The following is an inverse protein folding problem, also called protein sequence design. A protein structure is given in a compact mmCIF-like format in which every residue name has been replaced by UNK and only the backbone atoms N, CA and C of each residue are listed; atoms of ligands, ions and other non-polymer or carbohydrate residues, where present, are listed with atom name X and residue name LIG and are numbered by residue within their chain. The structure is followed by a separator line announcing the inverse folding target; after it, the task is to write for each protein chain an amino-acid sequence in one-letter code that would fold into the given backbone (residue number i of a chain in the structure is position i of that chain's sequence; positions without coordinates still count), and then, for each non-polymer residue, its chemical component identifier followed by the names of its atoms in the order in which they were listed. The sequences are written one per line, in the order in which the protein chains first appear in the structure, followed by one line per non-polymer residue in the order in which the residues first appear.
data_IF_490345582953
#
_entry.id   IF_490345582953
#
_cell.length_a   1.000
_cell.length_b   1.000
_cell.length_c   1.000
_cell.angle_alpha   90.00
_cell.angle_beta   90.00
_cell.angle_gamma   90.00
#
_symmetry.space_group_name_H-M   'P 1'
#
loop_
_entity.id
_entity.type
_entity.pdbx_description
1 polymer ?
#
# COMPACT_ATOMS: atom_id res chain seq x y z
N UNK A 1 4.67 1.06 12.62
CA UNK A 1 4.69 0.94 11.00
C UNK A 1 3.27 0.68 10.72
N UNK A 2 2.75 1.21 9.64
CA UNK A 2 2.02 1.31 9.22
C UNK A 2 1.23 0.19 7.93
N UNK A 3 0.64 -0.56 7.72
CA UNK A 3 -0.33 -1.62 6.67
C UNK A 3 -1.34 -1.40 6.10
N UNK A 4 -1.79 -1.66 5.21
CA UNK A 4 -2.84 -1.75 4.04
C UNK A 4 -3.22 -3.36 3.40
N UNK A 5 -4.43 -3.32 4.37
CA UNK A 5 -4.64 -4.79 3.85
C UNK A 5 -6.10 -4.81 2.84
N UNK A 6 -6.24 -4.66 1.75
CA UNK A 6 -7.21 -5.01 0.62
C UNK A 6 -7.50 -6.39 0.31
N UNK A 7 -9.17 -6.66 0.79
CA UNK A 7 -9.48 -8.06 0.43
C UNK A 7 -10.56 -7.50 -0.88
N UNK A 8 -10.53 -8.57 -1.98
CA UNK A 8 -11.61 -9.03 -3.04
C UNK A 8 -13.10 -9.55 -1.14
N UNK A 9 -14.08 -9.42 -2.31
CA UNK A 9 -15.34 -9.62 -1.55
C UNK A 9 -16.28 -10.26 -1.75
N UNK A 10 -16.18 -11.02 -3.16
CA UNK A 10 -17.06 -12.22 -3.37
C UNK A 10 -15.67 -13.32 -3.34
N UNK A 11 -16.68 -14.21 -2.37
CA UNK A 11 -15.90 -15.83 -2.35
C UNK A 11 -14.38 -15.39 -1.33
N UNK A 12 -13.67 -14.31 -0.74
CA UNK A 12 -12.89 -14.42 0.03
C UNK A 12 -13.58 -13.61 1.23
N UNK A 13 -14.51 -12.94 1.25
CA UNK A 13 -15.57 -12.70 2.75
C UNK A 13 -16.29 -13.53 2.50
N UNK A 14 -17.35 -13.63 1.43
CA UNK A 14 -18.57 -13.94 1.40
C UNK A 14 -18.43 -15.29 0.94
N UNK A 15 -19.50 -16.40 1.08
CA UNK A 15 -19.17 -17.85 0.82
C UNK A 15 -20.34 -17.93 -0.96
N UNK A 16 -20.44 -16.58 -1.46
CA UNK A 16 -21.40 -16.92 -2.49
C UNK A 16 -21.03 -15.47 -3.31
N UNK A 17 -20.96 -15.63 -4.36
CA UNK A 17 -20.70 -14.44 -5.22
C UNK A 17 -22.50 -13.54 -4.91
N UNK A 18 -22.36 -11.91 -5.41
CA UNK A 18 -23.58 -11.99 -4.54
C UNK A 18 -23.89 -10.75 -5.71
N UNK A 19 -22.71 -10.25 -6.46
CA UNK A 19 -22.89 -9.15 -7.51
C UNK A 19 -23.86 -9.29 -8.35
N UNK A 20 -24.15 -10.30 -8.63
CA UNK A 20 -25.60 -10.44 -9.82
C UNK A 20 -27.74 -10.67 -8.85
N UNK A 21 -26.68 -10.79 -7.65
CA UNK A 21 -28.32 -10.91 -6.59
C UNK A 21 -28.19 -10.78 -5.26
N UNK A 22 -27.65 -9.68 -5.06
CA UNK A 22 -27.34 -9.23 -3.57
C UNK A 22 -28.75 -8.96 -2.90
N UNK A 23 -29.43 -9.27 -3.39
CA UNK A 23 -30.81 -9.14 -2.43
C UNK A 23 -31.31 -10.65 -1.88
N UNK A 24 -30.27 -11.56 -2.32
CA UNK A 24 -30.67 -12.87 -2.14
C UNK A 24 -29.62 -13.33 -0.47
N UNK A 25 -28.62 -12.47 -0.24
CA UNK A 25 -27.49 -13.07 1.21
C UNK A 25 -27.47 -11.96 1.71
N UNK A 26 -27.82 -12.13 2.65
CA UNK A 26 -27.43 -11.13 4.03
C UNK A 26 -26.16 -11.76 4.19
N UNK A 27 -25.43 -10.74 5.24
CA UNK A 27 -24.40 -10.80 6.47
C UNK A 27 -24.46 -11.71 7.08
N UNK A 28 -25.12 -12.12 7.89
CA UNK A 28 -25.61 -13.44 8.92
C UNK A 28 -25.58 -14.51 8.35
N UNK A 29 -25.64 -14.78 6.81
CA UNK A 29 -26.00 -16.41 6.57
C UNK A 29 -25.00 -16.67 5.00
N UNK A 30 -24.38 -15.38 4.38
CA UNK A 30 -23.01 -15.60 3.54
C UNK A 30 -21.67 -14.95 4.05
N UNK A 31 -21.65 -14.51 5.11
CA UNK A 31 -20.18 -14.71 5.42
C UNK A 31 -19.44 -15.51 5.92
N UNK A 32 -17.98 -15.63 5.59
CA UNK A 32 -17.28 -16.83 5.90
C UNK A 32 -17.15 -17.25 7.93
N UNK A 33 -17.46 -17.99 7.96
CA UNK A 33 -17.17 -18.03 10.09
C UNK A 33 -15.03 -17.86 10.11
N UNK A 34 -15.32 -17.50 11.33
CA UNK A 34 -14.02 -17.37 11.82
C UNK A 34 -13.20 -16.09 10.94
N UNK A 35 -13.73 -15.25 10.08
CA UNK A 35 -13.45 -14.12 9.83
C UNK A 35 -13.15 -12.69 11.07
N UNK A 36 -14.07 -12.67 11.75
CA UNK A 36 -14.33 -11.92 13.00
C UNK A 36 -13.38 -12.13 14.24
N UNK A 37 -12.37 -11.25 14.06
CA UNK A 37 -11.27 -10.94 14.81
C UNK A 37 -10.06 -11.63 13.78
N UNK A 38 -9.72 -11.07 12.70
CA UNK A 38 -8.84 -11.44 11.93
C UNK A 38 -9.17 -9.98 10.73
N UNK A 39 -9.95 -9.02 11.41
CA UNK A 39 -10.27 -8.19 10.17
C UNK A 39 -9.96 -6.81 11.52
N UNK A 40 -8.95 -5.73 11.32
CA UNK A 40 -8.87 -4.74 11.76
C UNK A 40 -8.43 -3.43 11.17
N UNK A 41 -9.12 -2.37 11.64
CA UNK A 41 -9.37 -0.86 11.03
C UNK A 41 -8.90 0.19 11.85
N UNK A 42 -7.79 0.54 11.65
CA UNK A 42 -7.10 1.81 12.97
C UNK A 42 -6.03 2.45 12.57
N UNK A 43 -5.37 3.15 12.86
CA UNK A 43 -4.12 4.61 12.57
C UNK A 43 -3.16 3.79 11.91
N UNK A 44 -3.15 2.54 12.21
CA UNK A 44 -1.61 1.65 12.15
C UNK A 44 -1.70 0.48 11.06
N UNK A 45 -3.14 0.10 11.09
CA UNK A 45 -3.66 -1.27 10.11
C UNK A 45 -4.76 -0.50 9.42
N UNK A 46 -4.48 -0.17 8.12
CA UNK A 46 -5.68 0.25 7.38
C UNK A 46 -6.31 -0.93 6.52
N UNK A 47 -7.90 -0.61 6.38
CA UNK A 47 -8.89 -1.83 5.79
C UNK A 47 -9.91 -1.36 5.00
N UNK A 48 -9.41 -1.89 3.48
CA UNK A 48 -10.09 -1.58 2.15
C UNK A 48 -9.86 -2.61 1.61
N UNK A 49 -11.43 -2.72 0.63
CA UNK A 49 -12.09 -3.49 -0.47
C UNK A 49 -11.66 -3.27 -1.64
N UNK A 50 -11.24 -3.69 -2.24
CA UNK A 50 -11.45 -4.08 -3.68
C UNK A 50 -12.35 -5.08 -4.83
N UNK A 51 -13.75 -4.63 -4.99
CA UNK A 51 -14.12 -5.41 -5.77
C UNK A 51 -14.57 -4.64 -6.81
N UNK A 52 -15.29 -6.36 -7.83
CA UNK A 52 -16.00 -5.91 -9.09
C UNK A 52 -18.19 -5.18 -8.53
N UNK A 53 -18.08 -5.74 -7.52
CA UNK A 53 -19.42 -5.53 -6.64
C UNK A 53 -20.01 -3.88 -7.27
N UNK A 54 -21.58 -3.85 -7.65
CA UNK A 54 -22.15 -2.77 -8.05
C UNK A 54 -22.78 -1.63 -6.87
N UNK A 55 -23.17 -2.16 -5.80
CA UNK A 55 -23.32 -1.60 -4.26
C UNK A 55 -21.86 -1.44 -3.13
N UNK A 56 -21.72 -0.85 -3.49
CA UNK A 56 -20.64 -0.23 -2.15
C UNK A 56 -21.40 -0.64 -0.67
N UNK A 57 -22.56 0.21 -0.56
CA UNK A 57 -23.78 0.02 0.68
C UNK A 57 -23.48 -1.25 1.17
N UNK A 58 -24.39 -2.04 0.15
CA UNK A 58 -24.41 -3.79 0.32
C UNK A 58 -22.69 -4.44 0.67
N UNK A 59 -21.45 -3.81 0.36
CA UNK A 59 -20.21 -4.70 0.48
C UNK A 59 -20.39 -3.91 2.54
N UNK A 60 -20.46 -2.39 2.08
CA UNK A 60 -20.21 -2.43 3.90
C UNK A 60 -20.90 -2.91 5.28
N UNK A 61 -22.32 -3.60 4.70
CA UNK A 61 -22.88 -4.06 5.55
C UNK A 61 -22.26 -5.55 6.35
N UNK A 62 -21.27 -5.69 5.24
CA UNK A 62 -20.93 -7.00 5.84
C UNK A 62 -19.32 -6.30 6.65
N UNK A 63 -18.82 -5.94 6.18
CA UNK A 63 -17.59 -5.17 6.37
C UNK A 63 -17.76 -4.73 8.65
N UNK A 64 -18.71 -3.70 8.24
CA UNK A 64 -19.13 -3.40 9.65
C UNK A 64 -18.95 -4.07 10.74
N UNK A 65 -19.54 -5.19 10.57
CA UNK A 65 -20.06 -6.03 12.04
C UNK A 65 -18.51 -7.52 11.91
N UNK A 66 -17.89 -7.60 10.82
CA UNK A 66 -16.53 -7.94 11.25
C UNK A 66 -15.32 -7.27 11.63
N UNK A 67 -15.31 -6.21 11.36
CA UNK A 67 -14.88 -4.77 12.32
C UNK A 67 -15.42 -4.74 13.93
N UNK A 68 -16.62 -5.33 14.15
CA UNK A 68 -17.54 -4.86 15.73
C UNK A 68 -17.34 -3.30 15.60
N UNK A 69 -17.89 -2.83 14.63
CA UNK A 69 -18.44 -1.59 14.14
C UNK A 69 -20.06 -1.82 13.69
N UNK A 70 -20.96 -0.70 13.91
CA UNK A 70 -22.28 -0.70 13.27
C UNK A 70 -22.05 1.01 12.21
N UNK A 71 -23.21 1.22 11.96
CA UNK A 71 -23.85 2.19 10.99
C UNK A 71 -23.43 3.44 12.08
N UNK A 72 -23.36 3.66 13.17
CA UNK A 72 -23.78 4.38 14.28
C UNK A 72 -22.21 4.94 14.83
N UNK A 73 -21.34 4.17 14.44
CA UNK A 73 -19.91 4.43 14.32
C UNK A 73 -19.06 5.75 13.18
N UNK A 74 -19.69 5.36 12.21
CA UNK A 74 -19.84 6.27 10.98
C UNK A 74 -19.90 7.84 11.55
N UNK A 75 -18.95 8.37 10.99
CA UNK A 75 -18.91 10.27 10.89
C UNK A 75 -19.40 10.61 9.89
N UNK A 76 -18.79 10.52 8.88
CA UNK A 76 -18.82 10.51 7.21
C UNK A 76 -18.44 9.57 6.23
N UNK A 77 -19.27 10.08 5.20
CA UNK A 77 -19.11 9.14 3.94
C UNK A 77 -18.67 9.98 3.09
N UNK A 78 -17.93 9.80 2.13
CA UNK A 78 -17.19 10.24 0.73
C UNK A 78 -17.16 9.28 -0.36
N UNK A 79 -17.88 9.96 -1.52
CA UNK A 79 -17.53 8.64 -2.65
C UNK A 79 -16.42 10.13 -3.67
N UNK A 80 -15.60 8.94 -3.66
CA UNK A 80 -14.23 10.14 -5.00
C UNK A 80 -14.41 8.93 -6.13
N UNK A 81 -14.92 9.61 -7.20
CA UNK A 81 -14.70 9.42 -8.83
C UNK A 81 -13.16 9.09 -9.43
N UNK A 82 -13.01 8.36 -9.89
CA UNK A 82 -11.82 8.33 -11.04
C UNK A 82 -12.47 8.29 -12.33
N UNK A 83 -12.20 7.37 -13.11
CA UNK A 83 -12.10 7.55 -15.07
C UNK A 83 -12.41 6.34 -15.28
N UNK A 84 -12.63 4.91 -14.29
CA UNK A 84 -13.29 3.91 -14.60
C UNK A 84 -14.10 3.42 -13.12
N UNK A 85 -13.28 4.11 -12.22
CA UNK A 85 -13.80 3.17 -10.68
C UNK A 85 -13.96 4.48 -9.95
N UNK A 86 -14.85 4.28 -9.03
CA UNK A 86 -15.13 4.98 -7.59
C UNK A 86 -14.82 4.29 -6.37
N UNK A 87 -14.49 5.31 -5.45
CA UNK A 87 -13.93 4.91 -4.06
C UNK A 87 -15.32 5.65 -3.34
N UNK A 88 -15.55 4.53 -2.14
CA UNK A 88 -16.72 5.02 -1.15
C UNK A 88 -15.62 5.13 0.34
N UNK A 89 -15.14 6.40 0.82
CA UNK A 89 -14.84 6.56 1.64
C UNK A 89 -15.62 6.62 3.12
N UNK A 90 -15.22 5.49 3.96
CA UNK A 90 -16.16 5.50 5.38
C UNK A 90 -15.21 5.93 6.44
N UNK A 91 -15.37 6.86 7.19
CA UNK A 91 -14.71 7.44 8.34
C UNK A 91 -15.34 7.28 9.95
N UNK A 92 -14.48 6.05 9.98
CA UNK A 92 -15.23 5.84 11.74
C UNK A 92 -15.07 6.87 12.92
N UNK A 93 -15.49 6.78 14.24
CA UNK A 93 -15.17 7.59 14.82
C UNK A 93 -13.70 6.66 15.71
N UNK A 94 -12.88 7.86 16.26
CA UNK A 94 -11.29 7.13 16.75
C UNK A 94 -10.26 6.78 15.55
N UNK A 95 -10.98 7.29 14.46
CA UNK A 95 -9.99 6.45 13.35
C UNK A 95 -9.54 7.75 12.40
N UNK A 96 -8.33 7.89 12.07
CA UNK A 96 -7.70 9.16 11.28
C UNK A 96 -8.14 9.22 9.99
N UNK A 97 -7.49 7.54 9.29
CA UNK A 97 -8.25 7.23 8.53
C UNK A 97 -9.24 6.13 7.46
N UNK A 98 -9.90 6.21 6.53
CA UNK A 98 -11.21 5.94 6.17
C UNK A 98 -10.87 4.59 6.00
N UNK A 99 -12.27 3.82 6.11
CA UNK A 99 -12.09 2.44 5.48
C UNK A 99 -12.76 2.87 3.71
N UNK A 100 -11.81 2.01 2.85
CA UNK A 100 -12.07 2.30 1.20
C UNK A 100 -12.99 1.44 0.95
N UNK A 101 -14.03 1.34 0.28
CA UNK A 101 -14.67 0.26 -0.52
C UNK A 101 -14.25 0.96 -1.86
N UNK A 102 -13.64 0.37 -3.13
CA UNK A 102 -13.38 0.16 -4.22
C UNK A 102 -14.54 -0.49 -4.81
N UNK A 103 -14.72 0.39 -5.88
CA UNK A 103 -16.12 -0.33 -7.16
C UNK A 103 -15.99 -0.09 -8.40
N UNK A 104 -16.54 -1.05 -9.66
CA UNK A 104 -16.64 0.39 -10.65
C UNK A 104 -17.36 1.36 -10.31
N UNK A 105 -17.30 2.54 -11.55
CA UNK A 105 -18.38 3.51 -11.68
C UNK A 105 -19.26 3.14 -12.01
N UNK A 106 -20.82 3.59 -11.19
CA UNK A 106 -22.17 2.65 -11.36
C UNK A 106 -23.04 3.33 -12.63
N UNK A 107 -22.21 4.65 -13.00
CA UNK A 107 -22.48 4.98 -14.24
C UNK A 107 -22.33 4.20 -15.46
N UNK A 108 -23.06 3.83 -16.39
CA UNK A 108 -22.34 3.05 -17.03
C UNK A 108 -21.75 1.55 -16.29
N UNK A 109 -22.34 0.88 -15.54
CA UNK A 109 -21.63 0.25 -14.98
C UNK A 109 -20.81 -0.69 -15.81
N UNK A 110 -21.46 -1.13 -16.49
CA UNK A 110 -20.60 -2.53 -17.78
C UNK A 110 -19.56 -2.44 -18.63
N UNK A 111 -19.42 -1.08 -18.92
CA UNK A 111 -18.56 -0.38 -19.87
C UNK A 111 -17.53 -0.02 -19.20
N UNK A 112 -17.66 0.29 -17.38
CA UNK A 112 -16.76 0.49 -16.89
C UNK A 112 -15.62 -0.90 -16.03
N UNK A 113 -16.99 -1.62 -15.76
CA UNK A 113 -16.07 -3.10 -15.14
C UNK A 113 -15.23 -3.75 -16.56
N UNK A 114 -15.85 -3.83 -17.64
CA UNK A 114 -15.26 -4.14 -19.18
C UNK A 114 -13.72 -3.53 -19.05
N UNK A 115 -13.68 -1.98 -18.67
CA UNK A 115 -12.07 -1.26 -19.01
C UNK A 115 -11.34 -1.84 -17.64
N UNK A 116 -12.06 -2.12 -16.20
CA UNK A 116 -11.18 -2.70 -15.45
C UNK A 116 -10.65 -3.89 -15.66
N UNK A 117 -11.44 -4.83 -15.82
CA UNK A 117 -11.31 -6.19 -16.21
C UNK A 117 -9.93 -6.66 -16.88
N UNK A 118 -9.82 -5.89 -18.43
CA UNK A 118 -8.75 -5.97 -18.70
C UNK A 118 -7.27 -6.04 -18.26
N UNK A 119 -7.05 -4.74 -17.18
CA UNK A 119 -6.37 -4.91 -16.22
C UNK A 119 -6.15 -5.44 -14.56
N UNK A 120 -7.62 -6.16 -14.93
CA UNK A 120 -7.89 -6.79 -13.40
C UNK A 120 -8.07 -5.85 -12.19
N UNK A 121 -7.88 -5.54 -11.54
CA UNK A 121 -8.02 -4.77 -10.30
C UNK A 121 -6.68 -3.49 -9.83
N UNK A 122 -5.99 -4.14 -10.70
CA UNK A 122 -4.59 -2.88 -10.24
C UNK A 122 -5.21 -1.18 -10.02
N UNK A 123 -6.20 -0.94 -11.14
CA UNK A 123 -6.83 -0.05 -11.06
C UNK A 123 -7.08 1.10 -9.74
N UNK A 124 -8.25 -0.09 -8.82
CA UNK A 124 -8.86 -0.27 -7.96
C UNK A 124 -8.35 -0.11 -6.62
N UNK A 125 -6.43 -0.57 -6.67
CA UNK A 125 -5.82 -1.11 -5.83
C UNK A 125 -5.03 0.24 -6.18
N UNK A 126 -4.37 1.28 -6.99
CA UNK A 126 -3.75 2.32 -7.04
C UNK A 126 -4.20 3.52 -6.32
N UNK A 127 -6.16 3.35 -7.39
CA UNK A 127 -6.94 4.29 -6.22
C UNK A 127 -6.85 4.33 -5.28
N UNK A 128 -7.07 3.31 -4.35
CA UNK A 128 -7.53 3.12 -3.04
C UNK A 128 -5.99 3.33 -2.14
N UNK A 129 -4.55 2.98 -2.79
CA UNK A 129 -3.46 3.64 -1.90
C UNK A 129 -3.05 5.18 -2.04
N UNK A 130 -3.56 5.36 -3.41
CA UNK A 130 -3.53 7.18 -3.55
C UNK A 130 -4.36 8.17 -2.49
N UNK A 131 -5.11 7.51 -1.82
CA UNK A 131 -6.67 8.02 -0.91
C UNK A 131 -6.06 7.48 0.41
N UNK A 132 -5.17 7.10 0.52
CA UNK A 132 -4.37 6.26 2.05
C UNK A 132 -3.20 7.21 2.57
N UNK A 133 -2.68 7.05 3.17
CA UNK A 133 -1.35 7.79 3.96
C UNK A 133 -0.48 6.61 3.24
N UNK A 134 0.91 6.83 2.90
CA UNK A 134 1.55 5.77 2.44
C UNK A 134 2.07 4.83 3.84
N UNK A 135 1.67 3.61 3.29
CA UNK A 135 2.02 2.12 4.18
C UNK A 135 3.41 1.35 3.73
N UNK A 136 3.74 1.22 5.27
CA UNK A 136 5.16 0.61 4.96
C UNK A 136 5.04 -1.43 4.59
N UNK A 137 3.28 -1.61 4.96
CA UNK A 137 3.30 -2.86 3.69
C UNK A 137 2.04 -3.01 3.47
N UNK A 138 1.66 -4.00 2.43
CA UNK A 138 0.35 -3.88 1.22
C UNK A 138 0.48 -5.25 1.64
N UNK A 139 -0.83 -5.70 1.72
CA UNK A 139 -1.42 -7.08 1.75
C UNK A 139 -2.92 -7.69 0.79
N UNK A 140 -2.79 -7.97 -0.23
CA UNK A 140 -3.27 -7.88 -1.47
C UNK A 140 -4.66 -9.80 -0.84
N UNK A 141 -5.75 -9.97 -0.72
CA UNK A 141 -6.60 -10.96 -0.49
C UNK A 141 -7.40 -11.06 -1.43
N UNK A 142 -7.00 -12.12 -2.51
CA UNK A 142 -8.14 -12.61 -3.18
C UNK A 142 -8.52 -14.22 -3.10
N UNK A 143 -9.80 -14.86 -3.51
CA UNK A 143 -10.00 -15.90 -4.07
C UNK A 143 -9.41 -16.88 -5.04
N UNK A 144 -8.39 -15.82 -5.85
CA UNK A 144 -7.94 -16.67 -7.42
C UNK A 144 -9.26 -16.61 -8.60
N UNK A 145 -10.38 -15.74 -8.61
CA UNK A 145 -11.21 -15.45 -9.52
C UNK A 145 -10.33 -15.32 -10.68
N UNK A 146 -10.98 -15.41 -12.06
CA UNK A 146 -10.39 -15.58 -13.42
C UNK A 146 -9.88 -13.95 -13.37
N UNK A 147 -9.69 -12.67 -12.93
CA UNK A 147 -9.03 -11.33 -12.81
C UNK A 147 -7.55 -11.24 -12.21
N UNK A 148 -7.99 -12.27 -11.19
CA UNK A 148 -6.71 -12.44 -9.58
C UNK A 148 -5.03 -12.49 -10.68
N UNK A 149 -5.07 -12.62 -11.82
CA UNK A 149 -3.92 -13.27 -12.71
C UNK A 149 -3.66 -11.89 -13.41
N UNK A 150 -4.60 -10.67 -13.87
CA UNK A 150 -4.38 -9.70 -14.51
C UNK A 150 -3.82 -8.70 -13.24
N UNK A 151 -4.59 -8.96 -11.91
CA UNK A 151 -4.20 -8.15 -10.69
C UNK A 151 -2.87 -7.92 -10.10
N UNK A 152 -2.16 -9.44 -10.21
CA UNK A 152 -0.92 -9.77 -9.89
C UNK A 152 0.22 -8.92 -9.92
N UNK A 153 0.02 -8.14 -11.20
CA UNK A 153 1.18 -6.93 -11.29
C UNK A 153 1.55 -5.83 -10.47
N UNK A 154 1.10 -5.89 -9.28
CA UNK A 154 1.94 -4.53 -8.37
C UNK A 154 3.01 -5.70 -7.59
N UNK A 155 4.02 -5.32 -7.50
CA UNK A 155 5.05 -5.69 -7.17
C UNK A 155 5.69 -5.63 -5.73
N UNK A 156 4.57 -4.53 -5.14
CA UNK A 156 4.38 -3.94 -3.85
C UNK A 156 3.79 -4.67 -3.00
N UNK A 157 2.77 -5.37 -3.37
CA UNK A 157 2.11 -5.98 -2.63
C UNK A 157 2.49 -7.47 -2.04
N UNK A 158 2.16 -7.65 -0.88
CA UNK A 158 1.98 -9.43 -0.44
C UNK A 158 0.57 -9.75 -1.20
N UNK A 159 1.06 -10.68 -1.68
CA UNK A 159 -0.04 -11.47 -2.59
C UNK A 159 -0.57 -12.73 -1.40
N UNK A 160 -1.62 -12.54 -1.36
CA UNK A 160 -2.55 -14.08 -0.35
C UNK A 160 -3.75 -14.60 -1.44
N UNK A 161 -3.97 -16.10 -1.25
CA UNK A 161 -5.45 -16.19 -1.51
C UNK A 161 -5.65 -16.98 -0.84
N UNK A 162 -7.41 -16.76 -0.27
CA UNK A 162 -8.72 -17.83 -0.14
C UNK A 162 -8.48 -18.62 -0.84
N UNK A 163 -9.45 -19.63 0.61
CA UNK A 163 -9.89 -21.36 -0.66
C UNK A 163 -11.33 -20.75 -0.47
N UNK A 164 -11.89 -20.43 -1.98
CA UNK A 164 -13.23 -19.79 -2.11
C UNK A 164 -14.35 -20.76 -2.44
N UNK A 165 -13.87 -22.46 -2.29
CA UNK A 165 -14.95 -23.56 -1.27
C UNK A 165 -14.82 -23.73 0.13
N UNK A 166 -14.36 -22.61 0.37
CA UNK A 166 -13.87 -23.59 1.97
C UNK A 166 -15.10 -22.15 3.17
N UNK A 167 -16.15 -22.85 4.03
CA UNK A 167 -16.99 -22.36 4.16
C UNK A 167 -16.39 -21.48 5.83
N UNK A 168 -15.10 -21.82 5.89
CA UNK A 168 -14.52 -21.43 7.36
C UNK A 168 -13.60 -20.47 6.47
N UNK A 169 -12.96 -19.66 7.47
CA UNK A 169 -11.54 -18.87 7.21
C UNK A 169 -10.17 -20.07 7.27
N UNK A 170 -9.94 -20.57 6.27
CA UNK A 170 -8.68 -21.09 6.30
C UNK A 170 -7.45 -19.97 6.56
N UNK A 171 -6.47 -20.41 7.29
CA UNK A 171 -5.48 -19.65 6.69
C UNK A 171 -5.24 -18.73 5.42
N UNK A 172 -4.81 -17.69 5.15
CA UNK A 172 -4.69 -17.30 3.93
C UNK A 172 -3.09 -17.76 3.40
N UNK A 173 -2.85 -18.60 1.68
CA UNK A 173 -2.14 -19.18 1.70
C UNK A 173 -1.03 -17.62 0.38
N UNK A 174 -0.40 -18.05 1.24
CA UNK A 174 1.02 -16.24 0.92
C UNK A 174 1.46 -17.09 -0.71
N UNK A 175 0.83 -16.97 -1.86
CA UNK A 175 1.60 -16.67 -2.92
C UNK A 175 2.81 -16.16 -3.39
N UNK A 176 3.00 -14.65 -3.26
CA UNK A 176 3.89 -13.99 -3.75
C UNK A 176 4.55 -12.77 -2.37
N UNK A 177 5.24 -12.54 -2.00
CA UNK A 177 6.36 -11.22 -1.72
C UNK A 177 6.77 -10.17 -2.33
N UNK A 178 6.57 -9.05 -2.08
CA UNK A 178 7.21 -8.02 -2.65
C UNK A 178 8.58 -8.41 -2.91
N UNK A 179 9.33 -7.93 -3.79
CA UNK A 179 10.85 -7.92 -4.41
C UNK A 179 11.25 -7.11 -3.12
N UNK A 180 12.94 -7.29 -2.71
CA UNK A 180 12.97 -6.64 -1.72
C UNK A 180 13.45 -5.03 -2.23
N UNK A 181 14.07 -4.63 -3.27
CA UNK A 181 13.27 -3.17 -4.06
C UNK A 181 12.50 -2.62 -3.75
N UNK A 182 11.66 -3.24 -4.01
CA UNK A 182 9.58 -2.83 -3.67
C UNK A 182 9.18 -2.10 -2.33
N UNK A 183 9.44 -3.38 -1.31
CA UNK A 183 9.56 -3.23 -0.22
C UNK A 183 10.58 -2.61 0.52
N UNK A 184 11.85 -2.29 0.56
CA UNK A 184 12.30 -0.90 0.66
C UNK A 184 11.56 0.41 0.43
N UNK A 185 11.27 0.71 -0.94
CA UNK A 185 10.77 1.58 -1.47
C UNK A 185 9.47 1.88 -0.68
N UNK A 186 8.82 1.12 -0.56
CA UNK A 186 7.03 1.45 0.02
C UNK A 186 7.46 1.93 1.77
N UNK A 187 8.45 1.22 2.53
CA UNK A 187 9.06 1.79 4.10
C UNK A 187 9.86 3.20 3.94
N UNK A 188 11.14 2.89 2.95
CA UNK A 188 11.40 4.30 2.82
C UNK A 188 10.23 5.34 3.06
N UNK A 189 9.10 5.57 1.49
CA UNK A 189 8.26 6.24 1.53
C UNK A 189 7.44 6.36 2.58
N UNK A 190 6.83 5.43 3.22
CA UNK A 190 6.28 6.19 4.42
C UNK A 190 6.67 6.49 5.71
N UNK A 191 8.32 6.27 5.64
CA UNK A 191 8.42 6.41 7.19
C UNK A 191 9.27 8.50 7.28
N UNK A 192 9.21 8.70 5.34
CA UNK A 192 9.69 9.97 5.05
C UNK A 192 8.65 10.72 5.34
N UNK A 193 7.03 9.92 4.82
CA UNK A 193 5.96 10.92 5.69
C UNK A 193 5.20 10.97 6.65
N UNK A 194 5.86 10.37 7.21
CA UNK A 194 5.59 10.23 9.10
C UNK A 194 6.46 11.16 9.46
N UNK A 195 7.98 11.37 9.25
CA UNK A 195 9.09 12.24 9.99
C UNK A 195 8.56 13.61 9.14
N UNK A 196 7.77 13.80 7.98
CA UNK A 196 7.80 15.55 7.06
C UNK A 196 6.56 15.32 7.91
N UNK A 197 5.46 15.15 8.69
CA UNK A 197 4.26 15.29 9.15
C UNK A 197 4.79 15.99 10.41
N UNK A 198 6.02 15.31 10.91
CA UNK A 198 6.31 15.58 12.09
C UNK A 198 7.10 17.22 12.56
N UNK A 199 7.69 17.33 11.18
CA UNK A 199 8.08 18.66 10.96
C UNK A 199 7.22 19.78 10.79
N UNK A 200 6.07 19.27 10.19
CA UNK A 200 4.73 20.08 9.63
C UNK A 200 4.52 20.22 10.52
N UNK A 201 3.85 19.52 11.47
CA UNK A 201 3.14 20.05 12.76
C UNK A 201 3.77 21.05 13.67
N UNK A 202 2.76 22.37 14.16
CA UNK A 202 3.46 23.19 14.88
C UNK A 202 2.96 22.50 16.05
N UNK A 203 4.89 23.33 16.62
CA UNK A 203 4.88 22.80 17.65
C UNK A 203 3.59 23.32 19.08
N UNK A 204 3.17 22.69 19.42
CA UNK A 204 2.39 23.08 20.78
C UNK A 204 3.10 23.95 21.40
N UNK A 205 2.87 24.94 22.13
CA UNK A 205 3.24 25.58 23.35
C UNK A 205 3.19 24.62 24.59
N UNK A 206 4.49 24.23 25.21
CA UNK A 206 4.56 23.57 26.07
C UNK A 206 3.73 23.06 26.99
N UNK A 207 3.35 21.90 27.18
CA UNK A 207 2.54 21.18 28.17
C UNK A 207 3.92 20.91 29.37
N UNK A 208 3.11 22.39 30.51
CA UNK A 208 3.47 22.19 31.99
C UNK A 208 4.98 21.89 31.82
N UNK A 209 6.19 22.57 31.81
CA UNK A 209 7.67 22.67 32.49
C UNK A 209 7.39 23.84 33.44
N UNK A 210 7.05 23.59 34.57
CA UNK A 210 6.96 23.95 35.80
C UNK A 210 6.74 23.82 36.98
N UNK A 211 7.31 22.49 37.63
CA UNK A 211 6.93 22.52 39.22
C UNK A 211 8.32 21.30 39.54
N UNK A 212 9.58 21.54 39.02
CA UNK A 212 10.40 20.86 39.34
C UNK A 212 11.67 21.57 39.82
N UNK A 213 11.82 22.26 41.13
CA UNK A 213 12.88 23.22 41.98
C UNK A 213 14.01 22.45 41.94
N UNK A 214 14.62 21.42 41.57
CA UNK A 214 15.42 20.26 42.32
C UNK A 214 15.76 19.64 40.50
N UNK A 215 16.11 20.52 39.34
CA UNK A 215 16.93 19.56 38.57
C UNK A 215 18.26 20.35 38.35
N UNK A 216 19.46 19.87 38.18
CA UNK A 216 20.69 20.74 37.57
C UNK A 216 20.07 20.89 35.95
N UNK A 217 20.68 22.15 35.63
CA UNK A 217 20.26 22.97 34.29
C UNK A 217 20.99 21.80 33.03
N UNK A 218 20.94 20.73 32.81
CA UNK A 218 21.36 19.81 31.53
C UNK A 218 20.59 20.79 30.09
N UNK A 219 21.54 21.58 29.47
CA UNK A 219 21.44 21.69 27.96
C UNK A 219 21.02 20.52 27.36
N UNK A 220 19.83 20.69 26.75
CA UNK A 220 18.93 19.33 26.20
C UNK A 220 18.02 19.94 25.07
N UNK A 221 18.43 20.48 24.23
CA UNK A 221 17.45 21.84 23.22
C UNK A 221 17.96 21.24 21.91
N UNK A 222 18.80 21.46 21.82
CA UNK A 222 19.63 21.31 20.22
C UNK A 222 20.08 20.19 19.44
N UNK A 223 19.97 18.90 20.21
CA UNK A 223 20.62 17.91 19.53
C UNK A 223 19.48 17.00 18.65
N UNK A 224 17.97 17.00 18.83
CA UNK A 224 17.15 16.33 18.04
C UNK A 224 16.54 16.77 17.13
N UNK A 225 16.31 18.14 17.04
CA UNK A 225 16.15 18.81 15.63
C UNK A 225 17.34 18.72 14.28
N UNK A 226 18.33 18.47 14.37
CA UNK A 226 19.69 18.08 13.56
C UNK A 226 19.21 16.84 13.65
N UNK A 227 19.47 15.70 14.02
CA UNK A 227 19.07 14.15 13.81
C UNK A 227 17.78 14.01 12.52
N UNK A 228 16.91 14.48 12.99
CA UNK A 228 15.58 14.39 12.29
C UNK A 228 15.86 14.67 11.18
N UNK A 229 16.08 15.96 10.61
CA UNK A 229 16.45 16.70 9.33
C UNK A 229 17.56 15.79 8.89
N UNK A 230 18.86 15.35 9.38
CA UNK A 230 20.00 14.42 8.67
C UNK A 230 19.16 13.16 8.11
N UNK A 231 18.48 12.35 8.98
CA UNK A 231 16.94 11.65 8.52
C UNK A 231 16.71 11.35 7.60
N UNK A 232 15.75 12.63 7.24
CA UNK A 232 15.04 13.04 6.42
C UNK A 232 15.26 13.24 4.66
N UNK A 233 17.34 13.81 4.93
CA UNK A 233 17.88 14.34 3.88
C UNK A 233 18.55 12.51 3.50
N UNK A 234 18.84 11.66 4.55
CA UNK A 234 19.37 10.44 4.31
C UNK A 234 17.62 9.30 3.38
N UNK A 235 16.91 8.91 3.69
CA UNK A 235 16.07 8.55 3.38
C UNK A 235 15.41 9.27 2.24
N UNK A 236 15.34 10.30 1.79
CA UNK A 236 15.40 11.21 0.59
C UNK A 236 16.08 10.90 -0.83
N UNK A 237 17.87 10.65 -0.16
CA UNK A 237 18.41 10.02 -0.99
C UNK A 237 18.73 8.78 -1.20
N UNK A 238 18.50 7.82 -0.37
CA UNK A 238 17.80 6.19 -0.67
C UNK A 238 16.90 6.40 -1.58
N UNK A 239 15.70 6.97 -1.21
CA UNK A 239 14.82 6.99 -2.05
C UNK A 239 15.53 7.54 -3.91
N UNK A 240 16.09 8.74 -4.04
CA UNK A 240 16.53 8.94 -4.97
C UNK A 240 17.55 7.61 -5.74
N UNK A 241 18.25 7.22 -4.85
CA UNK A 241 19.17 6.04 -5.33
C UNK A 241 17.85 4.58 -5.93
N UNK A 242 17.07 4.55 -5.22
CA UNK A 242 16.07 3.43 -6.26
C UNK A 242 15.14 3.85 -7.17
N UNK A 243 15.36 5.42 -7.57
CA UNK A 243 15.23 5.66 -8.35
C UNK A 243 16.13 6.29 -9.40
N UNK A 244 17.40 5.47 -9.50
CA UNK A 244 18.50 5.50 -10.12
C UNK A 244 19.26 6.95 -10.39
N UNK A 245 19.22 7.72 -9.30
CA UNK A 245 20.33 8.74 -8.79
C UNK A 245 21.26 8.01 -8.22
N UNK A 246 22.28 8.89 -8.04
CA UNK A 246 23.80 8.45 -6.84
C UNK A 246 23.03 8.69 -5.62
N UNK A 247 23.97 7.38 -4.98
CA UNK A 247 23.58 7.57 -3.45
C UNK A 247 24.47 8.33 -2.87
N UNK A 248 24.26 8.91 -1.63
CA UNK A 248 25.29 9.89 -1.21
C UNK A 248 26.47 8.79 -0.12
N UNK A 249 27.54 9.49 0.30
CA UNK A 249 28.63 8.10 1.04
C UNK A 249 28.33 8.33 2.44
N UNK A 250 27.40 9.53 3.06
CA UNK A 250 27.01 9.21 4.65
C UNK A 250 25.75 8.82 5.22
N UNK A 251 25.24 8.40 3.73
CA UNK A 251 23.94 8.30 3.57
C UNK A 251 23.63 7.14 4.58
N UNK A 252 24.53 5.70 4.76
CA UNK A 252 24.39 4.86 4.97
C UNK A 252 24.22 4.65 6.34
N UNK A 253 25.49 5.31 6.91
CA UNK A 253 25.76 5.40 8.40
C UNK A 253 24.82 6.11 9.08
N UNK A 254 24.24 7.45 8.59
CA UNK A 254 22.86 8.20 9.13
C UNK A 254 21.48 6.95 9.13
N UNK A 255 21.40 6.23 8.07
CA UNK A 255 20.21 4.69 8.58
C UNK A 255 20.41 4.88 9.33
N UNK A 256 21.49 3.72 9.61
CA UNK A 256 21.77 2.91 10.60
C UNK A 256 21.97 3.50 12.21
N UNK A 257 22.23 4.41 12.13
CA UNK A 257 21.98 5.44 13.91
C UNK A 257 20.66 6.16 14.14
N UNK A 258 19.87 5.99 12.64
CA UNK A 258 18.83 7.06 13.04
C UNK A 258 17.56 6.39 13.63
N UNK A 259 15.72 7.25 13.95
CA UNK A 259 14.56 6.30 13.97
C UNK A 259 14.53 5.06 13.15
N UNK A 260 15.17 5.56 11.80
CA UNK A 260 14.95 4.70 10.74
C UNK A 260 15.44 2.80 10.85
N UNK A 261 16.37 2.86 11.80
CA UNK A 261 17.11 1.46 12.23
C UNK A 261 16.27 0.48 12.62
N UNK A 262 14.77 0.39 13.15
CA UNK A 262 14.16 -0.61 13.28
C UNK A 262 13.29 -1.36 12.05
N UNK A 263 13.22 -0.02 11.29
CA UNK A 263 12.09 -0.54 10.13
C UNK A 263 13.10 -1.32 9.16
N UNK A 264 14.36 -0.67 9.48
CA UNK A 264 15.62 -1.13 8.23
C UNK A 264 16.11 -2.97 8.56
N UNK A 265 16.20 -2.95 10.06
CA UNK A 265 16.11 -4.15 10.33
C UNK A 265 14.96 -5.37 10.21
N UNK A 266 14.14 -4.82 10.34
CA UNK A 266 12.59 -5.52 10.17
C UNK A 266 12.97 -5.75 8.28
N UNK A 267 13.39 -4.82 7.75
CA UNK A 267 13.28 -5.06 6.09
C UNK A 267 14.48 -6.61 6.20
N UNK A 268 15.41 -6.28 6.21
CA UNK A 268 16.18 -7.02 6.35
C UNK A 268 15.89 -8.62 6.63
N UNK A 269 15.96 -8.70 7.88
CA UNK A 269 15.24 -9.97 8.21
C UNK A 269 13.90 -10.33 7.47
N UNK A 270 13.01 -9.66 6.31
CA UNK A 270 12.09 -10.26 6.10
C UNK A 270 12.76 -10.72 4.61
N UNK A 271 13.77 -9.97 4.23
CA UNK A 271 14.32 -9.80 2.62
C UNK A 271 15.09 -10.75 2.68
N UNK A 272 15.93 -11.27 3.94
CA UNK A 272 16.94 -12.01 4.14
C UNK A 272 18.37 -11.33 3.14
N UNK A 273 18.22 -9.85 2.75
CA UNK A 273 19.09 -9.11 2.89
C UNK A 273 19.83 -8.35 3.25
N UNK A 274 21.10 -7.44 3.05
CA UNK A 274 21.57 -6.61 4.21
C UNK A 274 21.30 -5.38 3.20
N UNK A 275 21.36 -3.97 3.66
CA UNK A 275 21.45 -3.12 2.74
C UNK A 275 22.62 -2.49 2.28
N UNK A 276 23.65 -2.66 2.73
CA UNK A 276 25.10 -2.38 1.87
C UNK A 276 25.20 -2.78 0.96
N UNK A 277 25.18 -4.58 1.31
CA UNK A 277 25.63 -5.60 0.10
C UNK A 277 24.48 -5.19 -0.99
N UNK A 278 22.97 -4.86 -0.55
CA UNK A 278 22.01 -5.07 -1.69
C UNK A 278 22.16 -3.89 -2.61
N UNK A 279 22.72 -2.72 -1.83
CA UNK A 279 23.24 -1.57 -2.46
C UNK A 279 24.33 -1.68 -3.73
N UNK A 280 24.86 -2.39 -3.14
CA UNK A 280 26.21 -2.83 -3.97
C UNK A 280 25.99 -3.69 -5.25
N UNK A 281 24.92 -4.31 -4.59
CA UNK A 281 24.49 -5.46 -6.04
C UNK A 281 23.70 -4.70 -7.17
N UNK A 282 22.47 -3.82 -6.68
CA UNK A 282 21.89 -3.05 -7.90
C UNK A 282 22.97 -2.41 -8.32
N UNK A 283 24.20 -1.47 -7.99
CA UNK A 283 24.60 -0.53 -8.84
C UNK A 283 25.13 -1.47 -9.53
N UNK A 284 26.10 -2.94 -9.73
CA UNK A 284 26.89 -3.80 -10.45
C UNK A 284 25.30 -4.31 -11.22
N UNK A 285 24.82 -4.15 -10.65
CA UNK A 285 23.33 -4.80 -12.37
C UNK A 285 23.11 -3.45 -12.99
N UNK A 286 23.22 -2.24 -12.51
CA UNK A 286 23.13 -0.94 -13.18
C UNK A 286 24.25 -1.07 -14.50
N UNK A 287 25.02 -1.25 -13.69
CA UNK A 287 26.52 -1.14 -14.57
C UNK A 287 26.56 -2.32 -15.83
N UNK A 288 25.90 -4.03 -15.34
CA UNK A 288 25.76 -4.57 -16.35
C UNK A 288 24.89 -4.44 -17.70
N UNK A 289 24.29 -3.52 -17.26
CA UNK A 289 22.75 -2.96 -17.57
C UNK A 289 23.22 -2.17 -18.52
N UNK A 290 24.27 -1.42 -18.65
CA UNK A 290 24.36 -0.25 -19.12
C UNK A 290 25.42 -0.53 -20.16
N UNK A 291 26.45 -1.73 -19.73
CA UNK A 291 27.42 -2.30 -20.59
C UNK A 291 26.84 -3.31 -21.77
N UNK A 292 25.70 -3.63 -21.26
CA UNK A 292 25.22 -4.45 -22.40
C UNK A 292 24.09 -3.51 -23.51
N UNK A 293 23.94 -2.39 -22.91
CA UNK A 293 23.16 -1.53 -23.75
C UNK A 293 24.20 -0.62 -24.98
N UNK A 294 25.08 -0.80 -24.05
CA UNK A 294 26.47 -0.04 -25.30
C UNK A 294 26.74 -0.90 -26.01
N UNK A 295 26.47 -2.27 -26.33
CA UNK A 295 26.56 -3.42 -27.37
C UNK A 295 25.89 -3.68 -28.01
N UNK A 296 24.33 -2.96 -27.95
CA UNK A 296 23.10 -3.27 -28.44
C UNK A 296 23.68 -1.38 -29.92
N UNK A 297 24.54 -2.63 -30.82
CA UNK A 297 24.33 -1.73 -32.34
C UNK A 297 22.52 -2.12 -32.85
N UNK A 298 22.17 -0.51 -32.71
CA UNK A 298 20.25 -0.30 -32.99
C UNK A 298 20.84 -0.31 -34.69
N UNK A 299 21.32 -1.84 -35.35
CA UNK A 299 20.81 -1.38 -36.88
C UNK A 299 19.38 -0.57 -36.96
N UNK A 300 19.58 0.97 -37.18
CA UNK A 300 18.68 1.80 -37.79
C UNK A 300 18.20 1.21 -39.37
N UNK A 301 16.64 0.64 -38.91
CA UNK A 301 16.27 0.33 -40.67
C UNK A 301 15.95 1.16 -41.17
N UNK A 302 16.51 2.41 -41.99
CA UNK A 302 16.72 3.24 -42.43
C UNK A 302 17.03 2.46 -43.93
N UNK A 303 16.10 1.61 -44.44
CA UNK A 303 16.15 1.55 -45.78
C UNK A 303 14.38 1.19 -46.65
N UNK A 304 13.76 2.07 -46.28
CA UNK A 304 12.87 2.48 -47.44
C UNK A 304 13.51 3.49 -48.06
N UNK A 305 14.21 2.84 -49.50
CA UNK A 305 14.32 3.80 -50.28
C UNK A 305 12.61 3.61 -51.64
N UNK A 306 12.37 5.07 -51.87
CA UNK A 306 11.15 5.60 -52.39
C UNK A 306 11.45 4.64 -53.62
N UNK A 307 10.76 3.32 -54.16
CA UNK A 307 10.65 2.65 -55.27
C UNK A 307 10.05 3.32 -56.40
N UNK A 308 10.37 3.94 -56.92
CA UNK A 308 9.96 4.73 -58.24
C UNK A 308 9.01 3.87 -59.22
N UNK A 309 7.74 4.09 -59.13
CA UNK A 309 6.80 2.77 -59.76
C UNK A 309 6.67 4.28 -61.69
N UNK A 310 7.58 3.79 -62.88
CA UNK A 310 6.84 4.59 -64.53
C UNK A 310 6.11 3.25 -64.69
#
# INVERSE_FOLDING_TARGET
MRTLHVFDFDETITLHHTAQNPSSYEPETNTKEGLKGHFFHNNESLFAVATFHSQPDYVLTYILPLLGKTKEDITKEEVVTGTHHQLMKVYLKDCEYPIIIGTPRLDNYKTHLIALARYGKNDLLDAIEANLPPCHEKHYYDDKEPFYNLAACKAEFHRYHANAASPTLKPFIHEKAPDALYSLRAMVNAHLADLTKQVSSPSQPGSLVHLSIFAPTADSVNTSESSLKDTIAALTDLLGFIEYKALQSKTLDVLTESSFKEILAYWEIKTEKQLAPFIAEILHQREEAAQFESTLDYESDDNNAPGVFN
#
